data_IF_008872904283
#
_entry.id   IF_008872904283
#
_cell.length_a   1.000
_cell.length_b   1.000
_cell.length_c   1.000
_cell.angle_alpha   90.00
_cell.angle_beta   90.00
_cell.angle_gamma   90.00
#
_symmetry.space_group_name_H-M   'P 1'
#
loop_
_entity.id
_entity.type
_entity.pdbx_description
1 polymer ?
#
# COMPACT_ATOMS: atom_id res chain seq x y z
N UNK A 1 -22.13 33.07 -41.26
CA UNK A 1 -22.66 32.27 -40.33
C UNK A 1 -23.27 31.04 -40.27
N UNK A 2 -22.42 29.68 -40.02
CA UNK A 2 -22.59 28.81 -39.93
C UNK A 2 -21.88 27.74 -38.50
N UNK A 3 -22.77 27.40 -37.40
CA UNK A 3 -21.77 26.75 -36.33
C UNK A 3 -21.68 25.37 -36.81
N UNK A 4 -20.26 25.21 -36.32
CA UNK A 4 -20.10 23.44 -36.37
C UNK A 4 -20.64 21.95 -35.78
N UNK A 5 -21.18 20.95 -36.50
CA UNK A 5 -22.31 20.61 -35.78
C UNK A 5 -21.70 19.83 -34.58
N UNK A 6 -22.47 19.19 -33.69
CA UNK A 6 -21.90 18.87 -32.04
C UNK A 6 -21.11 17.68 -32.16
N UNK A 7 -20.49 17.39 -31.37
CA UNK A 7 -19.58 16.27 -31.40
C UNK A 7 -20.05 14.89 -31.09
N UNK A 8 -19.89 13.84 -32.73
CA UNK A 8 -20.34 12.46 -32.33
C UNK A 8 -19.43 11.86 -30.71
N UNK A 9 -20.30 11.31 -29.98
CA UNK A 9 -19.53 10.48 -28.93
C UNK A 9 -18.67 9.73 -29.65
N UNK A 10 -16.97 9.77 -28.87
CA UNK A 10 -15.88 8.68 -29.57
C UNK A 10 -16.39 7.53 -28.94
N UNK A 11 -16.27 7.11 -30.33
CA UNK A 11 -16.87 5.22 -29.89
C UNK A 11 -15.36 4.56 -28.54
N UNK A 12 -15.87 4.19 -28.02
CA UNK A 12 -15.13 3.71 -26.49
C UNK A 12 -14.24 2.74 -27.16
N UNK A 13 -12.63 3.53 -27.48
CA UNK A 13 -11.43 2.76 -27.80
C UNK A 13 -11.05 1.78 -26.68
N UNK A 14 -11.60 0.21 -27.25
CA UNK A 14 -10.67 -0.89 -26.82
C UNK A 14 -10.16 -1.24 -25.64
N UNK A 15 -9.54 -1.31 -24.57
CA UNK A 15 -8.44 -1.27 -23.99
C UNK A 15 -7.54 -1.62 -24.43
N UNK A 16 -5.81 -1.52 -24.06
CA UNK A 16 -4.96 -2.01 -24.88
C UNK A 16 -4.33 -3.65 -24.18
N UNK A 17 -5.32 -4.04 -23.36
CA UNK A 17 -4.73 -5.44 -22.71
C UNK A 17 -6.49 -5.96 -21.71
N UNK A 18 -7.03 -6.49 -22.73
CA UNK A 18 -8.32 -7.21 -22.57
C UNK A 18 -8.17 -8.78 -21.37
N UNK A 19 -7.21 -8.70 -20.55
CA UNK A 19 -6.90 -9.68 -19.27
C UNK A 19 -6.16 -8.93 -17.72
N UNK A 20 -6.48 -7.79 -17.96
CA UNK A 20 -6.29 -7.36 -16.90
C UNK A 20 -7.60 -6.77 -16.21
N UNK A 21 -7.60 -6.45 -14.77
CA UNK A 21 -8.74 -6.85 -13.84
C UNK A 21 -8.85 -5.42 -13.21
N UNK A 22 -8.11 -3.72 -14.07
CA UNK A 22 -8.51 -2.50 -13.70
C UNK A 22 -8.78 -1.51 -15.03
N UNK A 23 -9.76 -1.00 -14.24
CA UNK A 23 -10.68 0.40 -15.15
C UNK A 23 -10.44 1.45 -14.51
N UNK A 24 -10.21 2.58 -15.40
CA UNK A 24 -9.86 3.97 -15.55
C UNK A 24 -10.93 4.57 -13.89
N UNK A 25 -12.22 4.21 -14.06
CA UNK A 25 -12.95 4.03 -12.73
C UNK A 25 -12.23 3.83 -11.32
N UNK A 26 -11.43 2.74 -11.18
CA UNK A 26 -10.51 2.03 -10.04
C UNK A 26 -9.75 3.34 -9.71
N UNK A 27 -9.54 4.28 -10.50
CA UNK A 27 -8.83 5.08 -9.92
C UNK A 27 -9.24 7.09 -9.50
N UNK A 28 -10.37 6.78 -9.33
CA UNK A 28 -10.91 7.80 -8.81
C UNK A 28 -11.92 7.12 -7.65
N UNK A 29 -11.82 6.66 -6.48
CA UNK A 29 -11.93 5.86 -5.67
C UNK A 29 -10.99 5.62 -4.20
N UNK A 30 -9.44 6.19 -4.58
CA UNK A 30 -8.91 5.97 -4.17
C UNK A 30 -8.94 6.94 -3.09
N UNK A 31 -9.21 6.45 -1.37
CA UNK A 31 -8.43 8.20 -0.69
C UNK A 31 -7.26 8.12 -0.27
N UNK A 32 -7.18 9.62 -0.61
CA UNK A 32 -5.72 9.43 0.14
C UNK A 32 -5.46 9.43 1.57
N UNK A 33 -4.26 8.75 1.78
CA UNK A 33 -3.85 8.46 3.08
C UNK A 33 -3.59 9.90 3.44
N UNK A 34 -2.92 9.83 5.45
CA UNK A 34 -2.60 10.89 5.61
C UNK A 34 -1.19 11.45 4.89
N UNK A 35 -0.09 10.74 4.75
CA UNK A 35 1.28 10.85 3.98
C UNK A 35 1.13 11.49 2.92
N UNK A 36 -0.08 11.16 2.19
CA UNK A 36 -0.34 11.60 0.86
C UNK A 36 1.20 12.82 0.28
N UNK A 37 1.94 12.87 -0.95
CA UNK A 37 2.70 13.97 -1.11
C UNK A 37 1.93 14.88 -1.90
N UNK A 38 2.66 16.29 -1.77
CA UNK A 38 1.85 17.47 -1.40
C UNK A 38 2.20 17.76 -3.23
N UNK A 39 0.56 17.56 -3.86
CA UNK A 39 0.44 17.86 -5.35
C UNK A 39 0.30 19.23 -5.76
N UNK A 40 0.56 20.02 -4.42
CA UNK A 40 0.64 21.46 -5.03
C UNK A 40 1.84 22.20 -5.15
N UNK A 41 2.93 21.46 -4.21
CA UNK A 41 4.14 21.77 -3.96
C UNK A 41 5.10 20.81 -5.68
N UNK A 42 4.39 19.77 -5.61
CA UNK A 42 4.68 19.63 -6.76
C UNK A 42 4.43 19.99 -8.20
N UNK A 43 2.98 20.66 -8.34
CA UNK A 43 2.53 21.33 -9.46
C UNK A 43 3.76 22.56 -9.56
N UNK A 44 3.88 23.23 -8.30
CA UNK A 44 4.57 24.61 -7.96
C UNK A 44 6.41 24.39 -8.60
N UNK A 45 6.28 23.50 -8.34
CA UNK A 45 8.19 23.01 -8.51
C UNK A 45 8.39 22.77 -10.07
N UNK A 46 7.33 21.62 -10.84
CA UNK A 46 7.80 21.44 -12.19
C UNK A 46 6.94 22.76 -12.88
N UNK A 47 6.27 23.65 -12.69
CA UNK A 47 5.96 24.94 -12.99
C UNK A 47 7.70 25.56 -13.58
N UNK A 48 8.11 25.41 -12.11
CA UNK A 48 9.11 26.66 -12.20
C UNK A 48 10.52 25.84 -12.99
N UNK A 49 10.60 24.65 -12.70
CA UNK A 49 11.47 23.52 -13.83
C UNK A 49 11.94 23.68 -15.29
N UNK A 50 10.29 24.13 -15.50
CA UNK A 50 9.59 24.18 -16.98
C UNK A 50 9.91 25.46 -17.44
N UNK A 51 10.03 26.35 -16.52
CA UNK A 51 10.52 27.96 -17.08
C UNK A 51 11.82 27.89 -17.16
N UNK A 52 12.32 27.53 -16.35
CA UNK A 52 13.79 27.32 -16.82
C UNK A 52 14.36 26.32 -18.13
N UNK A 53 13.63 25.61 -18.06
CA UNK A 53 13.99 24.61 -19.07
C UNK A 53 13.43 25.22 -20.72
N UNK A 54 12.90 26.08 -20.48
CA UNK A 54 11.76 26.86 -21.61
C UNK A 54 13.07 28.43 -21.95
N UNK A 55 13.78 28.57 -21.31
CA UNK A 55 14.98 29.40 -21.06
C UNK A 55 15.77 29.01 -21.68
N UNK A 56 16.55 27.83 -21.47
CA UNK A 56 17.29 26.91 -22.04
C UNK A 56 17.20 26.73 -23.78
N UNK A 57 15.80 26.24 -23.70
CA UNK A 57 15.77 25.99 -24.95
C UNK A 57 15.74 27.24 -25.84
N UNK A 58 15.08 28.36 -25.34
CA UNK A 58 15.22 29.47 -25.98
C UNK A 58 16.70 29.87 -26.24
N UNK A 59 17.82 29.97 -25.70
CA UNK A 59 18.90 30.23 -25.88
C UNK A 59 19.50 29.33 -27.08
N UNK A 60 19.46 28.24 -26.99
CA UNK A 60 19.67 26.82 -27.67
C UNK A 60 18.97 27.25 -29.46
N UNK A 61 17.82 27.57 -28.97
CA UNK A 61 17.12 27.89 -29.98
C UNK A 61 17.73 28.86 -31.26
N UNK A 62 18.38 29.95 -30.78
CA UNK A 62 18.97 31.52 -31.10
C UNK A 62 19.70 31.64 -30.87
N UNK A 63 20.74 30.84 -30.65
CA UNK A 63 22.84 30.72 -30.61
C UNK A 63 23.54 30.00 -31.37
N UNK A 64 24.48 29.72 -31.97
CA UNK A 64 25.11 28.68 -32.71
C UNK A 64 25.80 27.96 -31.56
N UNK A 65 26.06 26.53 -31.32
CA UNK A 65 26.57 25.65 -30.58
C UNK A 65 27.38 25.97 -29.53
N UNK A 66 28.50 26.53 -30.20
CA UNK A 66 29.48 27.64 -28.93
C UNK A 66 29.11 28.21 -27.95
N UNK A 67 28.38 29.59 -28.61
CA UNK A 67 27.66 30.38 -28.28
C UNK A 67 26.59 30.11 -27.27
N UNK A 68 25.81 29.02 -27.49
CA UNK A 68 25.07 28.55 -26.65
C UNK A 68 25.74 27.49 -25.33
N UNK A 69 26.64 26.63 -25.89
CA UNK A 69 27.68 26.81 -25.17
C UNK A 69 28.22 27.60 -23.64
N UNK A 70 28.63 28.69 -24.40
CA UNK A 70 28.83 29.48 -22.76
C UNK A 70 28.03 30.31 -22.59
N UNK A 71 26.92 30.70 -22.81
CA UNK A 71 25.90 31.36 -22.53
C UNK A 71 25.06 30.84 -21.45
N UNK A 72 25.14 29.46 -21.56
CA UNK A 72 24.46 28.40 -20.30
C UNK A 72 25.72 27.97 -19.56
N UNK A 73 26.53 27.37 -19.31
CA UNK A 73 27.51 27.92 -18.16
C UNK A 73 27.50 28.92 -17.89
N UNK A 74 27.48 30.18 -18.27
CA UNK A 74 27.53 31.05 -17.36
C UNK A 74 26.16 31.41 -16.56
N UNK A 75 25.33 31.20 -17.64
CA UNK A 75 23.75 31.03 -16.64
C UNK A 75 24.14 30.57 -16.04
N UNK A 76 24.79 28.82 -15.78
CA UNK A 76 24.24 27.83 -14.40
C UNK A 76 24.41 28.49 -13.20
N UNK A 77 26.05 29.37 -13.13
CA UNK A 77 26.62 30.11 -11.87
C UNK A 77 25.50 30.95 -11.63
N UNK A 78 25.13 31.95 -12.41
CA UNK A 78 24.37 33.24 -12.16
C UNK A 78 23.01 33.12 -11.47
N UNK A 79 22.43 31.62 -11.87
CA UNK A 79 21.24 31.17 -11.12
C UNK A 79 21.63 30.18 -9.96
N UNK A 80 22.72 30.57 -9.55
CA UNK A 80 22.81 29.83 -8.36
C UNK A 80 21.91 30.11 -6.88
N UNK A 81 21.70 31.71 -6.92
CA UNK A 81 20.78 32.16 -5.52
C UNK A 81 19.35 31.84 -5.68
N UNK A 82 18.98 31.91 -7.29
CA UNK A 82 17.89 31.87 -7.71
C UNK A 82 17.47 30.15 -7.72
N UNK A 83 18.14 29.48 -7.82
CA UNK A 83 17.89 27.74 -7.78
C UNK A 83 17.91 27.46 -5.75
N UNK A 84 18.54 28.05 -5.16
CA UNK A 84 18.54 27.84 -4.14
C UNK A 84 17.22 28.35 -3.48
N UNK A 85 16.73 29.60 -3.75
CA UNK A 85 15.68 29.84 -3.43
C UNK A 85 14.51 29.04 -3.50
N UNK A 86 14.44 28.77 -4.76
CA UNK A 86 13.50 27.71 -5.87
C UNK A 86 13.40 26.33 -5.07
N UNK A 87 14.30 26.03 -4.28
CA UNK A 87 14.57 24.85 -3.87
C UNK A 87 14.09 25.21 -2.41
N UNK A 88 14.37 26.01 -1.78
CA UNK A 88 13.62 26.24 -0.46
C UNK A 88 12.43 26.56 -0.49
N UNK A 89 11.49 27.24 -1.75
CA UNK A 89 10.01 27.46 -1.37
C UNK A 89 9.64 25.73 -1.67
N UNK A 90 9.96 25.27 -2.37
CA UNK A 90 9.12 23.77 -2.32
C UNK A 90 9.39 22.91 -1.36
N UNK A 91 10.85 22.78 -0.45
CA UNK A 91 10.93 22.34 0.58
C UNK A 91 9.72 22.90 1.84
N UNK A 92 9.86 24.47 1.67
CA UNK A 92 8.84 24.93 3.00
C UNK A 92 7.84 24.60 2.59
N UNK A 93 7.05 23.94 1.07
CA UNK A 93 5.48 23.60 0.90
C UNK A 93 5.55 22.28 1.16
N UNK A 94 6.17 21.60 0.93
CA UNK A 94 6.48 20.06 2.00
C UNK A 94 6.84 19.70 3.17
N UNK A 95 7.18 21.01 3.56
CA UNK A 95 7.54 21.11 5.12
C UNK A 95 6.51 21.32 6.35
N UNK A 96 5.39 22.23 5.76
CA UNK A 96 4.39 22.04 5.88
C UNK A 96 3.09 21.49 5.87
N UNK A 97 3.00 20.91 4.61
CA UNK A 97 2.30 19.66 4.64
C UNK A 97 2.62 18.57 5.04
N UNK A 98 3.58 18.13 5.62
CA UNK A 98 4.18 16.85 6.38
C UNK A 98 4.03 17.48 7.93
N UNK A 99 3.85 18.79 8.30
CA UNK A 99 3.60 19.09 9.38
C UNK A 99 2.38 18.79 9.85
N UNK A 100 1.69 19.11 9.12
CA UNK A 100 0.09 19.01 8.75
C UNK A 100 -0.39 17.31 9.42
N UNK A 101 0.58 16.57 8.13
CA UNK A 101 0.11 15.79 8.55
C UNK A 101 0.15 14.68 9.49
N UNK A 102 1.76 15.01 10.36
CA UNK A 102 2.08 14.51 11.91
C UNK A 102 1.44 15.62 13.00
N UNK A 103 0.80 16.57 12.64
CA UNK A 103 -0.59 17.07 13.80
C UNK A 103 -1.56 16.34 13.90
N UNK A 104 -2.14 15.62 12.82
CA UNK A 104 -3.36 14.87 12.77
C UNK A 104 -2.85 13.78 13.30
N UNK A 105 -1.69 13.25 13.19
CA UNK A 105 -1.43 11.84 13.81
C UNK A 105 -0.95 11.93 15.65
N UNK A 106 -0.73 13.38 15.84
CA UNK A 106 -0.17 13.31 17.21
C UNK A 106 -1.41 13.67 17.80
N UNK A 107 -2.99 14.39 17.30
CA UNK A 107 -4.22 15.04 17.43
C UNK A 107 -4.64 13.23 18.27
N UNK A 108 -4.79 12.47 16.99
CA UNK A 108 -5.14 11.03 17.05
C UNK A 108 -4.95 10.12 17.91
N UNK A 109 -3.11 10.25 18.37
CA UNK A 109 -3.28 9.52 19.23
C UNK A 109 -2.17 9.93 20.49
N UNK A 110 -2.96 11.42 21.04
CA UNK A 110 -2.82 12.04 22.17
C UNK A 110 -1.32 11.86 22.62
N UNK A 111 -0.92 12.32 21.61
CA UNK A 111 0.64 12.63 21.58
C UNK A 111 0.79 14.05 21.58
N UNK A 112 1.55 14.26 22.39
CA UNK A 112 2.46 16.06 22.23
C UNK A 112 3.15 16.10 21.10
N UNK A 113 2.51 17.24 19.90
CA UNK A 113 3.18 17.76 18.52
C UNK A 113 4.25 17.84 18.85
N UNK A 114 4.93 18.52 20.35
CA UNK A 114 6.20 18.72 20.40
C UNK A 114 7.44 17.71 20.17
N UNK A 115 6.74 16.76 20.37
CA UNK A 115 7.90 15.22 20.19
C UNK A 115 8.30 15.70 18.84
N UNK A 116 7.38 15.78 17.82
CA UNK A 116 8.06 15.69 16.32
C UNK A 116 8.51 16.83 15.89
N UNK A 117 8.65 17.89 16.76
CA UNK A 117 9.35 19.00 16.13
C UNK A 117 10.72 18.86 17.28
N UNK A 118 10.98 18.59 18.27
CA UNK A 118 12.27 18.52 19.11
C UNK A 118 13.41 18.23 18.89
N UNK A 119 13.89 18.68 17.32
CA UNK A 119 15.13 18.16 17.00
C UNK A 119 15.65 18.91 15.76
N UNK A 120 17.03 19.34 15.93
CA UNK A 120 17.62 19.44 14.54
C UNK A 120 18.03 18.98 13.71
N UNK A 121 17.30 17.45 13.97
CA UNK A 121 17.85 16.73 12.12
C UNK A 121 17.17 17.00 11.25
N UNK A 122 15.48 18.00 11.48
CA UNK A 122 14.68 18.40 10.02
C UNK A 122 15.76 19.83 9.75
N UNK A 123 16.15 20.21 10.26
CA UNK A 123 16.51 21.78 9.35
C UNK A 123 17.98 21.70 9.22
N UNK A 124 18.95 20.21 9.25
CA UNK A 124 19.68 19.82 8.88
C UNK A 124 19.16 18.93 7.22
N UNK A 125 18.16 18.34 7.51
CA UNK A 125 17.62 18.01 6.18
C UNK A 125 17.16 18.66 4.96
N UNK A 126 16.22 20.01 5.66
CA UNK A 126 15.79 20.80 4.76
C UNK A 126 17.33 21.61 3.85
N UNK A 127 18.38 21.79 4.98
CA UNK A 127 19.69 22.07 4.52
C UNK A 127 20.48 21.48 2.87
N UNK A 128 20.11 20.22 3.36
CA UNK A 128 20.82 19.23 2.96
C UNK A 128 19.84 18.97 1.32
N UNK A 129 18.75 18.94 1.59
CA UNK A 129 18.07 18.92 0.33
C UNK A 129 17.74 20.06 -0.73
N UNK A 130 17.91 21.10 0.20
CA UNK A 130 18.09 22.86 -0.44
C UNK A 130 19.69 22.39 -1.44
N UNK A 131 20.63 22.25 -0.95
CA UNK A 131 22.20 21.98 -1.78
C UNK A 131 21.92 21.23 -2.90
N UNK A 132 21.28 19.89 -2.65
CA UNK A 132 21.39 18.72 -3.49
C UNK A 132 20.07 18.95 -4.52
N UNK A 133 19.43 19.88 -4.34
CA UNK A 133 17.94 20.28 -5.53
C UNK A 133 18.93 21.66 -6.26
N UNK A 134 19.43 22.69 -5.61
CA UNK A 134 20.33 23.80 -6.00
C UNK A 134 21.25 22.84 -7.42
N UNK A 135 22.17 21.80 -6.98
CA UNK A 135 22.74 21.17 -8.02
C UNK A 135 21.96 20.54 -8.95
N UNK A 136 21.16 19.75 -8.56
CA UNK A 136 19.89 19.22 -9.52
C UNK A 136 19.83 20.15 -10.49
N UNK A 137 19.06 21.41 -10.21
CA UNK A 137 18.52 22.75 -10.79
C UNK A 137 20.12 23.07 -11.77
N UNK A 138 21.27 23.95 -11.08
CA UNK A 138 22.26 23.89 -11.94
C UNK A 138 22.49 22.78 -13.03
N UNK A 139 22.12 21.43 -12.63
CA UNK A 139 22.74 20.15 -13.74
C UNK A 139 22.02 20.62 -15.09
N UNK A 140 20.79 21.01 -15.21
CA UNK A 140 19.90 21.42 -16.35
C UNK A 140 20.74 22.29 -17.06
N UNK A 141 21.04 23.21 -17.22
CA UNK A 141 22.06 24.67 -18.35
C UNK A 141 23.15 23.85 -18.05
N UNK A 142 23.92 23.70 -17.17
CA UNK A 142 24.87 22.43 -17.80
C UNK A 142 25.21 21.40 -18.50
N UNK A 143 24.07 20.52 -18.08
CA UNK A 143 24.53 19.32 -19.10
C UNK A 143 24.05 19.57 -20.55
N UNK A 144 23.33 20.59 -20.87
CA UNK A 144 22.57 21.39 -22.19
C UNK A 144 23.89 22.04 -22.47
N UNK A 145 24.54 22.87 -21.92
CA UNK A 145 25.96 23.38 -22.07
C UNK A 145 26.98 22.24 -22.64
N UNK A 146 27.03 21.42 -22.17
CA UNK A 146 27.90 20.22 -22.46
C UNK A 146 27.30 19.39 -23.87
N UNK A 147 26.31 19.25 -23.83
CA UNK A 147 25.70 18.94 -25.37
C UNK A 147 25.93 19.45 -26.71
N UNK A 148 25.65 21.06 -26.13
CA UNK A 148 25.84 22.11 -27.22
C UNK A 148 27.19 22.22 -27.38
N UNK A 149 27.94 21.92 -26.98
CA UNK A 149 29.41 22.28 -27.18
C UNK A 149 29.64 21.03 -27.69
N UNK A 150 29.49 20.09 -27.79
CA UNK A 150 29.91 18.13 -28.21
C UNK A 150 29.01 18.24 -29.57
N UNK A 151 28.23 18.91 -29.77
CA UNK A 151 27.68 19.13 -31.32
C UNK A 151 28.47 20.24 -32.01
N UNK A 152 28.63 21.25 -31.36
CA UNK A 152 29.59 22.26 -31.79
C UNK A 152 30.62 21.56 -32.24
N UNK A 153 31.55 20.78 -31.44
CA UNK A 153 33.01 20.16 -32.20
C UNK A 153 32.43 18.76 -33.36
N UNK A 154 31.40 18.19 -33.41
CA UNK A 154 31.15 17.49 -34.26
C UNK A 154 30.78 17.89 -35.82
N UNK A 155 30.18 19.00 -35.49
CA UNK A 155 30.22 20.27 -36.70
C UNK A 155 30.74 20.35 -37.39
N UNK A 156 31.82 21.06 -36.85
CA UNK A 156 32.94 21.27 -37.32
C UNK A 156 34.26 20.31 -37.86
N UNK A 157 34.20 18.90 -37.39
CA UNK A 157 34.51 17.55 -37.87
C UNK A 157 33.86 17.72 -39.43
N UNK A 158 32.63 17.16 -38.97
CA UNK A 158 31.93 16.32 -39.92
C UNK A 158 31.24 17.50 -40.75
N UNK A 159 31.34 18.57 -40.98
CA UNK A 159 30.58 19.64 -42.09
C UNK A 159 28.97 19.56 -42.43
N UNK A 160 28.61 19.35 -41.29
CA UNK A 160 27.23 19.63 -40.17
C UNK A 160 26.20 20.44 -40.82
N UNK A 161 25.13 20.44 -41.88
CA UNK A 161 24.46 21.46 -42.54
C UNK A 161 23.92 22.12 -40.84
N UNK A 162 23.69 23.79 -41.25
CA UNK A 162 22.99 24.19 -40.34
C UNK A 162 21.65 24.09 -39.76
N UNK A 163 20.80 23.26 -40.69
CA UNK A 163 19.45 22.44 -40.30
C UNK A 163 19.05 21.76 -39.47
N UNK A 164 20.47 20.68 -39.64
CA UNK A 164 20.71 19.44 -38.97
C UNK A 164 20.80 19.55 -37.70
N UNK A 165 22.14 21.11 -37.80
CA UNK A 165 22.49 21.43 -36.38
C UNK A 165 21.23 22.00 -35.36
N UNK A 166 20.52 22.80 -36.19
CA UNK A 166 19.15 23.39 -35.06
C UNK A 166 18.42 22.35 -35.13
N UNK A 167 17.75 21.14 -35.79
CA UNK A 167 17.11 20.03 -35.43
C UNK A 167 17.54 19.46 -33.88
N UNK A 168 19.23 19.10 -33.94
CA UNK A 168 19.62 18.61 -32.88
C UNK A 168 20.07 19.33 -31.29
N UNK A 169 20.24 20.85 -31.60
CA UNK A 169 19.56 21.83 -30.13
C UNK A 169 18.28 21.61 -29.97
N UNK A 170 17.54 21.78 -30.89
CA UNK A 170 16.28 21.58 -30.72
C UNK A 170 16.14 19.95 -29.79
N UNK A 171 15.97 19.18 -30.49
CA UNK A 171 16.48 17.81 -29.46
C UNK A 171 16.89 17.74 -28.34
N UNK A 172 17.98 18.70 -27.67
CA UNK A 172 18.57 19.09 -26.65
C UNK A 172 17.75 19.76 -25.70
N UNK A 173 17.03 20.93 -26.45
CA UNK A 173 15.65 21.38 -25.48
C UNK A 173 15.00 20.81 -25.19
N UNK A 174 14.53 19.53 -26.12
CA UNK A 174 13.10 18.47 -25.44
C UNK A 174 13.36 17.63 -25.00
N UNK A 175 14.75 17.01 -24.48
CA UNK A 175 15.14 16.40 -23.48
C UNK A 175 15.61 17.27 -22.16
N UNK A 176 15.79 18.25 -21.92
CA UNK A 176 16.41 19.30 -20.82
C UNK A 176 14.61 19.48 -20.41
N UNK A 177 13.75 19.60 -21.24
CA UNK A 177 12.26 19.29 -20.57
C UNK A 177 11.69 18.21 -20.11
N UNK A 178 12.13 17.12 -20.59
CA UNK A 178 11.54 15.64 -20.19
C UNK A 178 12.50 15.83 -18.80
N UNK A 179 13.96 16.46 -18.50
CA UNK A 179 14.49 16.00 -17.80
C UNK A 179 14.42 16.88 -15.84
N UNK A 180 14.06 18.44 -16.44
CA UNK A 180 13.31 19.31 -15.37
C UNK A 180 11.87 18.51 -15.33
N UNK A 181 11.10 18.08 -15.79
CA UNK A 181 9.63 17.34 -15.33
C UNK A 181 10.13 16.11 -14.29
N UNK A 182 11.47 15.68 -14.36
CA UNK A 182 11.55 14.11 -13.78
C UNK A 182 12.79 14.50 -11.73
N UNK A 183 13.09 15.99 -12.31
CA UNK A 183 13.84 16.32 -11.15
C UNK A 183 12.78 16.79 -10.11
N UNK A 184 11.63 17.82 -10.81
CA UNK A 184 10.12 17.60 -10.35
C UNK A 184 9.94 16.65 -9.34
N UNK A 185 9.47 15.75 -9.99
CA UNK A 185 8.68 14.70 -9.80
C UNK A 185 9.66 13.93 -8.50
N UNK A 186 10.48 13.46 -9.02
CA UNK A 186 11.51 13.02 -7.69
C UNK A 186 12.05 13.50 -6.81
N UNK A 187 12.51 14.88 -6.87
CA UNK A 187 12.87 16.02 -5.92
C UNK A 187 11.96 16.35 -4.52
N UNK A 188 10.39 16.47 -5.23
CA UNK A 188 9.27 16.50 -4.11
C UNK A 188 9.18 15.39 -3.46
N UNK A 189 9.00 14.26 -4.07
CA UNK A 189 8.69 12.87 -3.03
C UNK A 189 9.80 12.48 -2.16
N UNK A 190 11.12 12.75 -3.01
CA UNK A 190 12.28 12.37 -1.87
C UNK A 190 12.82 13.13 -1.13
N UNK A 191 12.11 14.65 -1.23
CA UNK A 191 11.67 16.03 -0.16
C UNK A 191 10.72 15.28 0.92
N UNK A 192 9.52 14.57 0.72
CA UNK A 192 8.62 14.29 1.58
C UNK A 192 8.59 13.15 2.39
N UNK A 193 9.81 12.08 1.90
CA UNK A 193 10.37 11.04 2.23
C UNK A 193 11.20 11.52 3.67
N UNK A 194 11.91 12.18 3.15
CA UNK A 194 12.96 12.63 4.03
C UNK A 194 12.50 13.02 5.38
N UNK A 195 11.43 14.29 5.15
CA UNK A 195 11.57 14.89 6.09
C UNK A 195 10.01 14.04 7.09
N UNK A 196 9.66 13.13 6.21
CA UNK A 196 8.96 12.05 7.03
C UNK A 196 9.70 11.16 8.02
N UNK A 197 10.55 10.71 7.61
CA UNK A 197 11.69 10.13 8.15
C UNK A 197 12.24 10.95 9.41
N UNK A 198 12.56 12.22 9.08
CA UNK A 198 13.08 13.22 10.19
C UNK A 198 12.54 13.18 11.55
N UNK A 199 11.11 13.56 11.10
CA UNK A 199 10.42 13.81 12.21
C UNK A 199 9.87 12.04 12.58
N UNK A 200 9.52 11.52 11.84
CA UNK A 200 9.53 9.91 12.60
C UNK A 200 10.56 9.24 13.83
N UNK A 201 11.72 9.57 13.15
CA UNK A 201 13.20 9.16 13.83
C UNK A 201 13.59 9.69 15.26
N UNK A 202 12.76 11.03 15.27
CA UNK A 202 12.71 11.76 16.25
C UNK A 202 11.61 11.68 17.58
N UNK A 203 11.27 10.65 17.14
CA UNK A 203 10.29 10.10 18.26
C UNK A 203 10.55 8.18 18.40
N UNK A 204 11.40 7.54 17.68
CA UNK A 204 11.99 6.61 17.93
C UNK A 204 11.31 5.52 17.05
N UNK A 205 10.92 6.05 15.12
CA UNK A 205 10.59 5.39 14.42
C UNK A 205 11.54 4.62 13.91
N UNK A 206 11.79 3.18 13.69
CA UNK A 206 12.29 2.35 13.00
C UNK A 206 12.21 2.01 11.28
N UNK A 207 10.93 2.43 10.99
CA UNK A 207 10.48 2.45 9.54
C UNK A 207 8.87 3.03 9.49
N UNK A 208 8.61 2.37 8.18
CA UNK A 208 7.53 2.53 7.71
C UNK A 208 6.81 1.96 6.98
N UNK A 209 5.34 1.84 6.80
CA UNK A 209 4.49 0.70 5.79
C UNK A 209 4.33 1.61 4.46
N UNK A 210 5.08 1.07 3.35
CA UNK A 210 4.95 1.31 1.97
C UNK A 210 3.67 1.55 1.04
N UNK A 211 3.29 2.81 0.78
CA UNK A 211 2.45 3.40 0.05
C UNK A 211 2.32 3.60 -0.97
N UNK A 212 1.43 3.10 -2.04
CA UNK A 212 1.72 3.62 -3.18
C UNK A 212 0.52 4.27 -3.60
N UNK A 213 0.22 5.02 -4.62
CA UNK A 213 -0.79 6.09 -4.79
C UNK A 213 -1.71 5.21 -5.35
N UNK A 214 -1.76 3.97 -5.78
CA UNK A 214 -2.69 3.22 -6.66
C UNK A 214 -3.31 4.17 -7.88
N UNK A 215 -2.53 4.80 -8.62
CA UNK A 215 -2.41 5.35 -9.87
C UNK A 215 -2.63 4.26 -10.90
N UNK A 216 -3.18 4.07 -11.75
CA UNK A 216 -2.86 3.12 -12.76
C UNK A 216 -1.05 3.15 -13.72
N UNK A 217 -0.53 4.35 -13.17
CA UNK A 217 1.33 4.50 -13.47
C UNK A 217 2.13 3.92 -12.08
N UNK A 218 1.49 3.50 -11.25
CA UNK A 218 2.64 2.79 -10.47
C UNK A 218 2.99 1.74 -10.98
N UNK A 219 4.65 1.62 -10.65
CA UNK A 219 5.44 0.44 -11.29
C UNK A 219 4.94 -0.72 -10.71
N UNK A 220 5.12 -2.17 -11.45
CA UNK A 220 4.41 -3.21 -10.77
C UNK A 220 5.52 -3.65 -9.56
N UNK A 221 6.68 -3.40 -9.56
CA UNK A 221 7.48 -3.61 -8.63
C UNK A 221 6.95 -2.71 -7.40
N UNK A 222 6.71 -1.25 -7.49
CA UNK A 222 6.58 -0.78 -6.67
C UNK A 222 5.12 -0.83 -6.01
N UNK A 223 3.97 -1.49 -6.68
CA UNK A 223 2.89 -1.98 -6.39
C UNK A 223 3.10 -3.21 -5.89
N UNK A 224 4.06 -3.95 -5.75
CA UNK A 224 4.10 -5.38 -4.75
C UNK A 224 4.31 -4.78 -3.60
N UNK A 225 5.18 -3.72 -3.28
CA UNK A 225 5.19 -2.68 -1.97
C UNK A 225 4.45 -2.47 -0.67
N UNK A 226 3.22 -2.12 -1.60
CA UNK A 226 2.19 -1.49 -1.07
C UNK A 226 1.21 -2.60 0.20
N UNK A 227 1.92 -1.77 1.59
CA UNK A 227 1.28 -2.74 2.64
C UNK A 227 2.49 -3.55 3.35
N UNK A 228 3.62 -3.59 2.54
CA UNK A 228 4.70 -3.44 3.09
C UNK A 228 5.73 -3.06 4.35
N UNK A 229 5.98 -3.49 5.61
CA UNK A 229 6.96 -2.84 6.27
C UNK A 229 7.98 -2.20 6.06
N UNK A 230 8.54 -1.64 6.10
CA UNK A 230 10.73 -1.11 5.38
C UNK A 230 10.98 -0.26 6.45
N UNK A 231 12.08 -0.62 6.62
CA UNK A 231 13.28 0.10 8.24
C UNK A 231 13.57 0.87 7.07
N UNK A 232 13.63 2.26 8.11
CA UNK A 232 14.58 3.12 7.49
C UNK A 232 16.08 3.32 6.99
N UNK A 233 16.60 2.21 7.97
CA UNK A 233 17.86 1.15 7.75
C UNK A 233 18.20 0.99 6.67
N UNK A 234 17.45 0.50 5.93
CA UNK A 234 17.32 -0.77 4.61
C UNK A 234 16.28 -1.05 3.85
N UNK A 235 16.58 0.07 3.17
CA UNK A 235 15.68 0.08 1.84
C UNK A 235 15.57 -0.57 0.60
N UNK A 236 14.49 -1.13 0.44
CA UNK A 236 14.31 -2.13 -0.82
C UNK A 236 15.36 -1.31 -2.03
N UNK A 237 15.46 -2.49 -2.82
CA UNK A 237 16.31 -2.63 -4.36
C UNK A 237 15.32 -3.21 -5.30
N UNK A 238 14.23 -2.25 -5.92
CA UNK A 238 13.72 -2.08 -7.22
C UNK A 238 13.86 -1.30 -8.21
N UNK A 239 13.31 -2.44 -9.32
CA UNK A 239 14.04 -1.45 -11.11
C UNK A 239 15.20 -1.25 -10.86
N UNK A 240 15.93 -2.05 -10.71
CA UNK A 240 17.64 -2.02 -10.29
C UNK A 240 18.22 -0.42 -9.51
N UNK A 241 17.41 0.03 -8.78
CA UNK A 241 17.90 0.96 -7.56
C UNK A 241 17.42 0.60 -6.12
N UNK A 242 18.28 1.41 -5.59
CA UNK A 242 17.84 1.11 -4.06
C UNK A 242 17.69 2.35 -3.58
N UNK A 243 16.06 2.59 -2.41
CA UNK A 243 15.30 3.78 -2.50
C UNK A 243 14.05 3.45 -1.67
N UNK A 244 14.25 4.97 -0.71
CA UNK A 244 12.33 4.07 0.16
C UNK A 244 11.51 4.43 -0.94
N UNK A 245 10.07 5.02 -0.51
CA UNK A 245 9.02 5.00 -1.11
C UNK A 245 9.14 6.30 -1.40
N UNK A 246 8.99 6.20 -2.54
CA UNK A 246 9.16 8.49 -3.42
C UNK A 246 10.24 8.71 -3.85
N UNK A 247 11.42 7.89 -3.49
CA UNK A 247 12.38 8.14 -3.57
C UNK A 247 13.34 7.66 -5.39
N UNK A 248 12.60 7.21 -6.00
CA UNK A 248 12.89 6.13 -7.09
C UNK A 248 12.29 7.53 -8.22
N UNK A 249 12.67 7.63 -9.74
CA UNK A 249 12.43 8.19 -10.48
C UNK A 249 10.81 8.33 -10.86
N UNK A 250 10.04 9.13 -10.86
CA UNK A 250 9.02 9.37 -11.07
C UNK A 250 8.02 8.92 -10.28
N UNK A 251 8.53 8.31 -9.15
CA UNK A 251 7.76 7.68 -7.67
C UNK A 251 6.72 8.25 -6.65
N UNK A 252 5.21 8.06 -6.79
CA UNK A 252 4.65 8.78 -6.38
C UNK A 252 4.56 8.27 -4.88
N UNK A 253 5.13 6.82 -4.60
CA UNK A 253 4.92 6.14 -3.17
C UNK A 253 5.28 7.03 -1.89
N UNK A 254 4.87 6.56 -1.69
CA UNK A 254 5.09 7.53 0.15
C UNK A 254 5.03 6.07 1.62
N UNK A 255 5.86 7.38 2.01
CA UNK A 255 5.94 6.48 3.87
C UNK A 255 5.26 6.77 4.70
N UNK A 256 4.09 5.69 5.39
CA UNK A 256 3.43 5.91 6.18
C UNK A 256 4.49 5.78 7.72
N UNK A 257 4.65 6.31 8.27
CA UNK A 257 5.74 6.07 8.80
C UNK A 257 5.23 5.44 10.69
N UNK A 258 6.04 4.26 11.45
CA UNK A 258 5.19 3.67 12.54
C UNK A 258 6.12 4.53 13.90
N UNK A 259 4.78 4.70 14.50
CA UNK A 259 5.22 5.64 15.46
C UNK A 259 5.50 4.56 17.03
N UNK A 260 6.29 4.76 17.79
CA UNK A 260 6.29 4.20 19.07
C UNK A 260 5.77 4.84 19.92
N UNK A 261 4.90 4.34 21.13
CA UNK A 261 4.00 4.83 22.49
C UNK A 261 5.33 5.30 23.67
N UNK A 262 5.51 5.73 24.29
CA UNK A 262 7.17 5.77 25.15
C UNK A 262 6.94 5.05 26.31
N UNK A 263 6.39 3.96 26.51
CA UNK A 263 6.29 2.71 27.43
C UNK A 263 6.53 1.69 26.56
N UNK A 264 7.90 1.64 25.63
CA UNK A 264 8.85 0.64 25.06
C UNK A 264 8.53 -0.68 24.79
N UNK A 265 6.77 -0.79 24.50
CA UNK A 265 5.65 -2.48 24.69
C UNK A 265 5.12 -1.87 23.43
N UNK A 266 5.01 -0.69 23.31
CA UNK A 266 3.96 -0.69 21.90
C UNK A 266 4.38 0.42 20.95
N UNK A 267 4.51 -0.22 19.89
CA UNK A 267 4.93 0.37 18.71
C UNK A 267 3.30 1.02 18.32
N UNK A 268 2.95 2.39 18.32
CA UNK A 268 2.19 2.63 17.81
C UNK A 268 1.79 2.96 16.11
N UNK A 269 1.41 2.02 15.42
CA UNK A 269 1.60 2.74 14.23
C UNK A 269 0.29 3.91 13.69
N UNK A 270 1.08 4.97 12.94
CA UNK A 270 -0.12 6.03 12.76
C UNK A 270 -1.19 5.77 12.59
N UNK A 271 -2.11 5.25 12.49
CA UNK A 271 -3.19 3.88 11.50
C UNK A 271 -3.85 5.04 11.79
N UNK A 272 -4.83 6.05 10.98
CA UNK A 272 -5.48 6.94 10.62
C UNK A 272 -6.40 7.37 8.88
N UNK A 273 -5.79 6.23 8.15
CA UNK A 273 -6.45 6.41 6.96
C UNK A 273 -5.96 4.68 6.88
N UNK A 274 -7.48 3.91 6.43
CA UNK A 274 -7.66 2.27 5.97
C UNK A 274 -7.31 1.57 7.24
N UNK A 275 -8.87 0.19 7.40
CA UNK A 275 -8.33 -0.78 8.00
C UNK A 275 -7.16 -1.88 7.81
N UNK A 276 -6.78 -1.69 8.24
CA UNK A 276 -5.00 -2.99 7.81
C UNK A 276 -6.25 -4.40 7.90
N UNK A 277 -5.18 -4.93 7.12
CA UNK A 277 -5.86 -6.67 7.09
C UNK A 277 -5.75 -7.04 8.65
N UNK A 278 -5.76 -6.45 9.45
CA UNK A 278 -6.12 -6.64 11.10
C UNK A 278 -7.10 -6.03 11.56
N UNK A 279 -7.65 -4.60 11.11
CA UNK A 279 -8.77 -4.45 11.25
C UNK A 279 -10.20 -5.13 10.96
N UNK A 280 -9.66 -6.13 9.54
CA UNK A 280 -10.47 -6.26 8.69
C UNK A 280 -10.29 -8.12 9.38
N UNK A 281 -9.76 -8.49 9.90
CA UNK A 281 -9.67 -9.46 10.90
C UNK A 281 -10.56 -9.60 11.80
N UNK A 282 -10.36 -8.10 12.98
CA UNK A 282 -11.75 -7.60 14.07
C UNK A 282 -12.72 -8.04 13.69
N UNK A 283 -13.21 -7.03 12.61
CA UNK A 283 -14.83 -6.92 11.85
C UNK A 283 -15.21 -8.76 11.52
N UNK A 284 -14.28 -9.55 11.14
CA UNK A 284 -14.81 -10.64 10.34
C UNK A 284 -14.98 -10.68 9.10
N UNK A 285 -14.87 -9.90 7.90
CA UNK A 285 -14.61 -9.39 6.97
C UNK A 285 -13.28 -9.23 6.33
N UNK A 286 -12.76 -9.61 4.80
CA UNK A 286 -11.66 -9.15 4.45
C UNK A 286 -11.24 -9.24 3.20
N UNK A 287 -10.25 -8.57 2.26
CA UNK A 287 -9.38 -8.67 1.92
C UNK A 287 -8.53 -7.38 0.76
N UNK A 288 -7.09 -7.55 0.88
CA UNK A 288 -6.50 -7.32 -0.55
C UNK A 288 -4.88 -7.85 -0.29
N UNK A 289 -4.54 -9.00 -0.99
CA UNK A 289 -3.19 -9.33 -1.72
C UNK A 289 -2.48 -8.72 -2.72
N UNK A 290 -1.24 -8.42 -2.68
CA UNK A 290 -0.48 -8.38 -4.19
C UNK A 290 -0.70 -8.56 -5.01
N UNK A 291 0.01 -8.44 -6.59
CA UNK A 291 -0.65 -9.37 -7.86
C UNK A 291 0.33 -10.43 -8.00
N UNK A 292 1.73 -10.25 -7.31
CA UNK A 292 2.56 -11.27 -7.14
C UNK A 292 2.39 -12.69 -6.44
N UNK A 293 1.54 -11.95 -5.39
CA UNK A 293 0.70 -13.24 -4.29
C UNK A 293 0.11 -13.68 -5.19
N UNK A 294 -1.00 -13.35 -6.56
CA UNK A 294 -1.66 -14.19 -7.04
C UNK A 294 -1.18 -15.03 -7.91
N UNK A 295 0.13 -14.92 -8.19
CA UNK A 295 0.52 -15.38 -9.53
C UNK A 295 1.66 -16.76 -8.82
N UNK A 296 2.00 -17.19 -7.89
CA UNK A 296 2.22 -18.35 -7.47
C UNK A 296 1.37 -19.24 -6.84
N UNK A 297 0.05 -19.07 -7.17
CA UNK A 297 -0.96 -20.40 -6.71
C UNK A 297 -1.34 -20.27 -5.27
N UNK A 298 -0.89 -19.30 -4.12
CA UNK A 298 -0.62 -19.54 -3.02
C UNK A 298 -2.47 -20.40 -2.41
N UNK A 299 -2.44 -21.26 -2.14
CA UNK A 299 -4.09 -21.94 -2.21
C UNK A 299 -4.54 -21.54 -0.55
N UNK A 300 -5.24 -21.00 -0.23
CA UNK A 300 -6.07 -20.41 0.94
C UNK A 300 -6.22 -21.79 2.00
N UNK A 301 -5.53 -21.69 3.23
CA UNK A 301 -6.09 -22.71 4.18
C UNK A 301 -4.61 -24.01 4.46
N UNK A 302 -3.49 -23.31 5.56
CA UNK A 302 -3.14 -24.65 6.65
C UNK A 302 -3.35 -24.07 7.69
N UNK A 303 -4.65 -24.49 8.42
CA UNK A 303 -4.96 -25.64 9.56
C UNK A 303 -3.69 -26.35 9.93
N UNK A 304 -2.74 -26.00 10.98
CA UNK A 304 -1.53 -26.17 11.73
C UNK A 304 -2.18 -27.74 11.95
N UNK A 305 -1.66 -28.94 11.73
CA UNK A 305 -1.99 -30.27 12.13
C UNK A 305 -2.00 -30.06 13.62
N UNK A 306 -2.85 -30.67 14.20
CA UNK A 306 -2.88 -30.67 15.78
C UNK A 306 -3.14 -29.08 16.53
N UNK A 307 -3.34 -28.20 15.99
CA UNK A 307 -3.83 -26.89 16.16
C UNK A 307 -5.80 -27.22 16.50
N UNK A 308 -6.17 -25.93 17.73
CA UNK A 308 -8.05 -26.03 17.21
C UNK A 308 -8.10 -24.86 16.27
N UNK A 309 -9.35 -25.30 15.61
CA UNK A 309 -10.49 -24.27 14.88
C UNK A 309 -9.76 -23.04 14.50
N UNK A 310 -9.16 -22.94 13.52
CA UNK A 310 -9.14 -21.37 12.80
C UNK A 310 -10.21 -20.32 13.66
N UNK A 311 -9.77 -19.29 14.01
CA UNK A 311 -11.29 -18.16 14.68
C UNK A 311 -12.16 -18.97 15.49
N UNK A 312 -11.63 -20.19 16.73
CA UNK A 312 -12.81 -20.74 17.13
C UNK A 312 -13.46 -19.84 17.84
N UNK A 313 -13.49 -18.61 18.36
CA UNK A 313 -14.27 -17.89 19.20
C UNK A 313 -15.31 -16.97 18.09
N UNK A 314 -15.31 -17.30 16.98
CA UNK A 314 -16.40 -16.58 16.41
C UNK A 314 -16.94 -17.75 15.57
N UNK A 315 -16.83 -18.80 16.17
CA UNK A 315 -17.62 -20.21 15.71
C UNK A 315 -19.32 -20.64 16.28
N UNK A 316 -19.57 -20.97 14.97
CA UNK A 316 -21.50 -20.54 14.70
C UNK A 316 -22.00 -21.96 15.27
N UNK A 317 -22.27 -21.93 16.32
CA UNK A 317 -23.46 -22.59 16.52
C UNK A 317 -24.84 -22.61 16.74
N UNK A 318 -25.60 -22.98 16.07
CA UNK A 318 -27.13 -22.79 15.64
C UNK A 318 -27.69 -23.88 16.55
N UNK A 319 -28.55 -22.84 17.49
CA UNK A 319 -29.71 -23.36 18.62
C UNK A 319 -30.66 -24.70 17.95
N UNK A 320 -31.32 -24.23 16.72
CA UNK A 320 -32.47 -24.36 16.08
C UNK A 320 -32.02 -25.95 16.03
N UNK A 321 -30.50 -26.31 14.97
CA UNK A 321 -30.04 -27.48 15.17
C UNK A 321 -29.60 -28.08 15.98
N UNK A 322 -29.65 -28.01 17.15
CA UNK A 322 -29.08 -28.62 18.23
C UNK A 322 -30.48 -29.54 18.63
N UNK A 323 -31.43 -28.38 19.17
CA UNK A 323 -32.85 -28.75 19.89
C UNK A 323 -33.63 -29.81 19.07
N UNK A 324 -33.96 -29.68 17.50
CA UNK A 324 -34.62 -29.57 16.61
C UNK A 324 -33.91 -30.81 15.60
N UNK A 325 -32.67 -31.30 15.85
CA UNK A 325 -31.91 -32.45 15.09
C UNK A 325 -31.23 -33.07 15.17
N UNK A 326 -30.01 -32.74 16.68
CA UNK A 326 -29.37 -33.41 16.99
C UNK A 326 -29.50 -34.62 18.17
N UNK A 327 -30.71 -33.63 19.08
CA UNK A 327 -31.24 -34.00 20.40
C UNK A 327 -32.91 -34.42 20.22
N UNK A 328 -33.24 -34.07 19.27
CA UNK A 328 -34.82 -34.76 18.81
C UNK A 328 -35.06 -35.98 18.68
N UNK A 329 -35.54 -36.62 18.80
CA UNK A 329 -35.78 -38.68 18.83
C UNK A 329 -36.77 -37.91 17.72
N UNK A 330 -37.50 -37.70 17.53
CA UNK A 330 -38.58 -37.72 16.86
C UNK A 330 -38.06 -36.96 15.52
N UNK A 331 -36.72 -36.76 15.06
CA UNK A 331 -36.35 -36.27 13.86
C UNK A 331 -36.23 -37.50 12.75
N UNK A 332 -36.80 -37.39 11.70
CA UNK A 332 -36.84 -38.06 10.16
C UNK A 332 -35.30 -38.51 10.12
N UNK A 333 -34.57 -38.00 10.39
CA UNK A 333 -32.98 -38.92 10.18
C UNK A 333 -31.99 -37.96 10.87
N UNK A 334 -32.33 -37.62 11.97
CA UNK A 334 -31.34 -37.12 13.63
C UNK A 334 -31.78 -37.93 14.63
N UNK A 335 -33.17 -38.60 14.87
CA UNK A 335 -33.56 -39.19 15.83
C UNK A 335 -32.64 -40.76 16.30
N UNK A 336 -31.54 -41.11 15.85
CA UNK A 336 -30.85 -42.41 15.96
C UNK A 336 -29.75 -41.33 16.76
N UNK A 337 -29.35 -40.12 16.39
CA UNK A 337 -28.24 -39.43 17.26
C UNK A 337 -29.23 -39.03 18.65
N UNK A 338 -30.52 -38.90 18.59
CA UNK A 338 -30.99 -38.34 20.15
C UNK A 338 -30.84 -39.58 20.66
N UNK A 339 -31.27 -40.73 20.67
CA UNK A 339 -31.32 -41.81 21.23
C UNK A 339 -29.71 -42.29 21.78
N UNK A 340 -28.65 -41.98 20.87
CA UNK A 340 -27.12 -41.96 21.34
C UNK A 340 -26.91 -40.97 22.60
N UNK A 341 -27.04 -39.58 22.28
CA UNK A 341 -27.29 -38.94 23.08
C UNK A 341 -27.43 -39.16 24.50
N UNK A 342 -29.19 -39.60 24.37
CA UNK A 342 -29.70 -39.85 25.61
C UNK A 342 -29.12 -41.29 26.62
N UNK A 343 -28.65 -42.38 25.81
CA UNK A 343 -28.45 -43.11 26.52
C UNK A 343 -26.87 -42.98 27.13
N UNK A 344 -25.72 -42.52 25.95
CA UNK A 344 -24.40 -41.93 26.53
C UNK A 344 -23.90 -40.88 27.21
N UNK A 345 -24.84 -40.13 27.33
CA UNK A 345 -24.72 -38.80 27.99
C UNK A 345 -25.94 -38.20 29.05
N UNK A 346 -26.92 -39.23 28.94
CA UNK A 346 -28.63 -38.72 29.60
C UNK A 346 -28.69 -37.07 29.10
N UNK A 347 -28.30 -37.10 27.74
CA UNK A 347 -28.81 -35.71 27.50
C UNK A 347 -30.01 -35.66 26.59
N UNK A 348 -31.07 -34.56 27.17
CA UNK A 348 -32.53 -34.66 25.97
C UNK A 348 -32.63 -33.71 24.88
N UNK A 349 -33.73 -32.71 24.34
CA UNK A 349 -34.23 -31.73 23.52
C UNK A 349 -33.75 -30.55 24.79
N UNK A 350 -34.25 -30.68 25.56
CA UNK A 350 -33.62 -29.46 26.98
C UNK A 350 -32.94 -29.38 27.31
N UNK A 351 -31.53 -30.05 26.74
CA UNK A 351 -29.89 -29.80 27.26
C UNK A 351 -29.58 -29.54 25.93
N UNK A 352 -30.23 -29.11 24.73
CA UNK A 352 -29.46 -28.13 24.28
C UNK A 352 -28.42 -27.13 24.29
N UNK A 353 -28.71 -26.15 25.24
CA UNK A 353 -28.35 -24.91 25.22
C UNK A 353 -26.62 -24.98 26.34
N UNK A 354 -26.89 -26.04 27.16
CA UNK A 354 -25.86 -26.72 28.27
C UNK A 354 -25.07 -27.54 27.03
N UNK A 355 -25.12 -28.41 26.72
CA UNK A 355 -23.92 -28.94 25.62
C UNK A 355 -23.05 -28.37 24.73
N UNK A 356 -24.47 -27.49 23.75
CA UNK A 356 -23.24 -26.03 23.25
C UNK A 356 -22.41 -25.83 24.48
N UNK A 357 -22.85 -24.88 25.31
CA UNK A 357 -21.52 -24.41 25.64
C UNK A 357 -20.98 -24.79 26.62
N UNK A 358 -20.98 -26.25 27.02
CA UNK A 358 -19.66 -26.88 26.88
C UNK A 358 -19.22 -27.27 25.80
N UNK A 359 -19.68 -27.33 24.75
CA UNK A 359 -18.84 -27.86 23.87
C UNK A 359 -18.16 -26.09 23.08
N UNK A 360 -18.91 -25.16 22.87
CA UNK A 360 -17.56 -24.14 22.55
C UNK A 360 -16.96 -23.80 24.24
N UNK A 361 -16.86 -23.99 25.29
CA UNK A 361 -15.72 -23.83 26.53
C UNK A 361 -14.36 -24.71 25.96
N UNK A 362 -15.05 -25.98 25.37
CA UNK A 362 -13.44 -26.91 25.27
C UNK A 362 -13.51 -26.87 23.83
N UNK A 363 -13.82 -26.50 23.07
CA UNK A 363 -13.46 -26.54 21.19
C UNK A 363 -12.42 -25.75 20.98
N UNK A 364 -11.70 -24.85 21.71
CA UNK A 364 -10.41 -24.06 21.70
C UNK A 364 -9.27 -24.76 22.05
N UNK A 365 -9.86 -26.08 23.13
CA UNK A 365 -8.66 -26.40 23.32
C UNK A 365 -8.14 -28.22 23.24
N UNK A 366 -9.25 -28.38 21.89
CA UNK A 366 -9.07 -29.62 21.19
C UNK A 366 -8.42 -29.58 19.81
N UNK A 367 -7.63 -30.07 19.29
CA UNK A 367 -7.05 -30.37 18.04
C UNK A 367 -8.30 -30.77 16.85
N UNK A 368 -8.29 -29.35 15.62
CA UNK A 368 -9.25 -29.69 14.69
C UNK A 368 -8.41 -30.78 13.68
N UNK A 369 -8.98 -31.75 12.96
CA UNK A 369 -8.57 -32.48 11.58
C UNK A 369 -9.44 -32.16 10.30
N UNK A 370 -8.49 -31.67 9.53
CA UNK A 370 -8.72 -31.66 8.20
C UNK A 370 -9.63 -32.85 7.77
N UNK A 371 -11.01 -32.18 6.79
CA UNK A 371 -11.43 -33.22 6.04
C UNK A 371 -11.68 -32.72 4.73
N UNK A 372 -12.16 -33.50 3.54
CA UNK A 372 -12.03 -33.39 2.12
C UNK A 372 -13.20 -32.11 1.96
N UNK A 373 -13.00 -30.94 1.77
CA UNK A 373 -14.05 -30.01 1.28
C UNK A 373 -15.28 -30.38 0.47
N UNK A 374 -15.82 -29.45 0.40
CA UNK A 374 -17.31 -29.35 0.03
C UNK A 374 -17.24 -28.33 -1.24
N UNK A 375 -18.38 -28.14 -2.21
CA UNK A 375 -18.80 -26.67 -3.25
C UNK A 375 -19.44 -25.43 -2.58
N UNK A 376 -19.48 -26.29 -0.94
CA UNK A 376 -19.99 -25.18 -0.12
C UNK A 376 -18.90 -24.61 1.15
N UNK A 377 -17.64 -25.58 1.01
CA UNK A 377 -16.96 -24.92 2.33
C UNK A 377 -15.86 -26.05 2.69
N UNK A 378 -14.51 -25.96 3.37
CA UNK A 378 -14.19 -26.68 3.62
C UNK A 378 -14.25 -26.88 4.69
N UNK A 379 -14.11 -28.23 5.31
CA UNK A 379 -14.53 -29.49 6.45
C UNK A 379 -13.46 -29.62 7.71
N UNK A 380 -13.78 -29.61 8.85
CA UNK A 380 -12.89 -30.06 9.98
C UNK A 380 -13.48 -30.73 10.83
N UNK A 381 -13.07 -31.72 11.50
CA UNK A 381 -13.84 -32.15 13.15
C UNK A 381 -13.10 -31.92 13.95
N UNK A 382 -13.60 -32.12 15.34
CA UNK A 382 -12.80 -31.56 16.22
C UNK A 382 -13.56 -32.88 17.45
N UNK A 383 -12.74 -33.45 17.96
CA UNK A 383 -13.80 -34.54 19.25
C UNK A 383 -13.66 -33.57 20.54
N UNK A 384 -15.09 -33.52 21.19
CA UNK A 384 -15.04 -32.72 22.21
C UNK A 384 -15.06 -33.40 23.11
N UNK A 385 -14.67 -33.23 24.51
CA UNK A 385 -15.31 -34.49 25.87
C UNK A 385 -16.14 -34.02 26.42
N UNK A 386 -17.51 -34.52 26.10
CA UNK A 386 -18.49 -33.81 27.09
C UNK A 386 -19.29 -34.43 27.94
N UNK A 387 -18.62 -33.94 29.43
CA UNK A 387 -19.55 -34.61 30.34
C UNK A 387 -21.31 -34.80 30.15
N UNK A 388 -21.44 -35.48 30.87
CA UNK A 388 -22.86 -35.61 30.59
C UNK A 388 -24.00 -35.60 32.20
N UNK A 389 -25.37 -35.23 31.97
CA UNK A 389 -26.08 -35.16 33.48
C UNK A 389 -26.14 -36.34 34.04
N UNK A 390 -25.96 -37.54 33.05
CA UNK A 390 -25.60 -39.00 33.78
C UNK A 390 -24.43 -39.37 34.62
N UNK A 391 -23.08 -38.35 34.56
CA UNK A 391 -22.31 -37.99 35.27
C UNK A 391 -20.77 -38.60 34.36
N UNK A 392 -21.13 -39.06 33.20
CA UNK A 392 -20.32 -39.91 31.94
C UNK A 392 -19.69 -38.87 31.48
N UNK A 393 -18.13 -39.21 31.07
CA UNK A 393 -17.43 -38.18 29.58
C UNK A 393 -17.56 -39.00 28.22
N UNK A 394 -18.06 -38.78 27.74
CA UNK A 394 -17.52 -38.93 26.04
C UNK A 394 -17.22 -38.49 25.22
N UNK A 395 -16.12 -38.34 23.91
CA UNK A 395 -16.03 -37.80 23.12
C UNK A 395 -16.94 -37.82 22.17
N UNK A 396 -17.31 -36.42 22.01
CA UNK A 396 -18.48 -35.78 21.30
C UNK A 396 -18.09 -35.43 19.75
N UNK A 397 -17.87 -35.74 18.58
CA UNK A 397 -17.51 -35.51 17.18
C UNK A 397 -18.27 -34.49 16.89
N UNK A 398 -17.14 -33.01 16.99
CA UNK A 398 -18.07 -31.96 15.84
C UNK A 398 -17.63 -31.97 14.83
N UNK A 399 -18.49 -31.66 13.80
CA UNK A 399 -18.09 -30.93 12.38
C UNK A 399 -18.22 -29.93 12.23
N UNK A 400 -17.43 -29.02 11.62
CA UNK A 400 -17.10 -27.91 11.41
C UNK A 400 -17.23 -27.18 9.60
N UNK A 401 -17.33 -26.28 9.14
CA UNK A 401 -17.04 -25.85 7.66
C UNK A 401 -17.39 -24.35 8.10
N UNK A 402 -15.97 -23.94 7.23
CA UNK A 402 -15.62 -22.82 6.31
C UNK A 402 -16.73 -22.24 5.32
N UNK A 403 -17.56 -21.93 5.25
CA UNK A 403 -18.33 -21.42 3.91
C UNK A 403 -17.50 -21.03 3.17
N UNK A 404 -17.62 -21.26 1.64
CA UNK A 404 -17.62 -20.36 0.06
C UNK A 404 -18.10 -19.24 0.47
N UNK A 405 -17.68 -18.08 -0.14
CA UNK A 405 -18.37 -16.63 -0.60
C UNK A 405 -18.07 -16.80 -1.28
N UNK A 406 -18.81 -15.50 -2.26
CA UNK A 406 -18.40 -15.13 -3.89
C UNK A 406 -16.86 -14.22 -3.21
N UNK A 407 -15.87 -15.02 -4.07
CA UNK A 407 -15.04 -14.41 -4.22
C UNK A 407 -14.27 -14.57 -2.54
N UNK A 408 -14.13 -15.25 -2.08
CA UNK A 408 -13.68 -15.87 -0.32
C UNK A 408 -14.56 -16.87 0.48
N UNK A 409 -13.80 -17.13 1.66
CA UNK A 409 -13.71 -18.09 2.59
C UNK A 409 -14.12 -17.38 3.88
N UNK A 410 -15.89 -17.94 4.47
CA UNK A 410 -15.71 -16.89 5.90
C UNK A 410 -14.73 -17.49 6.99
N UNK A 411 -14.53 -16.79 7.42
CA UNK A 411 -13.23 -17.17 8.82
C UNK A 411 -14.14 -17.80 9.83
N UNK A 412 -15.23 -17.74 10.17
CA UNK A 412 -16.16 -17.83 11.18
C UNK A 412 -16.40 -19.67 10.70
N UNK A 413 -16.31 -20.82 11.48
CA UNK A 413 -16.50 -22.21 11.88
C UNK A 413 -18.00 -22.12 11.90
N UNK A 414 -18.72 -22.87 10.84
CA UNK A 414 -20.18 -22.72 11.97
C UNK A 414 -20.69 -24.32 11.47
N UNK A 415 -21.30 -24.53 12.65
CA UNK A 415 -21.42 -26.43 12.98
C UNK A 415 -22.53 -27.16 12.09
N UNK A 416 -21.49 -27.92 11.47
CA UNK A 416 -22.70 -29.11 10.29
C UNK A 416 -23.46 -29.27 10.69
N UNK A 417 -22.49 -30.65 11.51
CA UNK A 417 -23.89 -31.86 12.78
C UNK A 417 -22.78 -31.96 13.46
N UNK A 418 -22.91 -32.62 14.58
CA UNK A 418 -22.49 -33.19 15.97
C UNK A 418 -22.67 -34.44 15.94
N UNK A 419 -22.03 -35.52 16.95
CA UNK A 419 -22.80 -37.14 17.60
C UNK A 419 -22.04 -37.59 18.41
N UNK A 420 -22.06 -38.07 19.18
CA UNK A 420 -21.33 -39.25 19.89
C UNK A 420 -20.77 -40.01 19.43
N UNK A 421 -19.06 -39.81 19.25
CA UNK A 421 -18.11 -41.10 18.87
C UNK A 421 -18.06 -42.20 19.53
N UNK A 422 -18.14 -43.32 18.83
CA UNK A 422 -18.65 -44.45 19.38
C UNK A 422 -17.52 -45.35 19.76
#
# INVERSE_FOLDING_TARGET
MATPPPNSPLSASTAPWPRLAWTWTDAATAKTGVFTPSRAAERSYERTLRSLAGQISQVLANHRPQEAEDILRNYADTITPWAQQSAANMLDGVARGNLDQFRRIADRMGLDMRMFLAGDPIGQTVAQRIEANTTLIKSLPLEAAMRAGALAHEGLISGMRAEDMAAELASIGGTTMSRARCIALTEVSKASTALTQARAGSVGSDGYIWRSVRDGATRPSHRAMEGKFVSWDSPPTLDGMTGHAGEFPYCRCYPEPVIPKGDDTRKTFAVSSLPTQTQEQASGEQKLYTQWEKSQGAEVVRHVPGAPLYNVERAQLDMGKLSAYALDPGHPRGGDKARVFASALGLGPQDAGWLRDQVMQQLPTVAALVKPGTEYGQRFDALVPVTGRNGRTVAVKTVWQYDYTDGGIRTAPRLITMYVDR
#
